data_IF_734696792846
#
_entry.id   IF_734696792846
#
_cell.length_a   1.000
_cell.length_b   1.000
_cell.length_c   1.000
_cell.angle_alpha   90.00
_cell.angle_beta   90.00
_cell.angle_gamma   90.00
#
_symmetry.space_group_name_H-M   'P 1'
#
loop_
_entity.id
_entity.type
_entity.pdbx_description
1 polymer ?
#
# COMPACT_ATOMS: atom_id res chain seq x y z
N UNK A 1 10.19 23.41 23.45
CA UNK A 1 9.66 22.83 22.12
C UNK A 1 11.35 22.71 21.29
N UNK A 2 11.30 21.60 20.53
CA UNK A 2 12.15 20.91 19.86
C UNK A 2 12.03 22.08 18.57
N UNK A 3 12.97 22.23 18.12
CA UNK A 3 13.00 23.22 16.47
C UNK A 3 12.95 22.11 15.75
N UNK A 4 12.72 22.68 14.56
CA UNK A 4 12.44 21.92 13.45
C UNK A 4 13.75 21.11 12.32
N UNK A 5 15.05 21.83 12.81
CA UNK A 5 15.91 21.55 12.47
C UNK A 5 17.07 21.41 13.43
N UNK A 6 16.69 21.33 14.46
CA UNK A 6 17.47 20.94 15.88
C UNK A 6 17.45 19.02 16.10
N UNK A 7 18.92 18.78 16.13
CA UNK A 7 18.46 17.18 16.07
C UNK A 7 18.54 16.88 17.64
N UNK A 8 18.09 15.50 17.45
CA UNK A 8 17.05 15.13 18.84
C UNK A 8 18.47 15.01 19.88
N UNK A 9 19.61 14.29 19.32
CA UNK A 9 20.41 14.42 20.83
C UNK A 9 21.04 15.30 21.01
N UNK A 10 21.09 16.86 20.58
CA UNK A 10 21.37 18.72 20.47
C UNK A 10 20.45 19.19 21.81
N UNK A 11 18.97 18.87 21.16
CA UNK A 11 18.12 18.81 22.03
C UNK A 11 17.86 18.45 23.52
N UNK A 12 18.34 17.05 23.11
CA UNK A 12 18.47 16.35 24.68
C UNK A 12 19.14 16.72 25.20
N UNK A 13 20.03 17.00 24.63
CA UNK A 13 21.43 17.51 25.77
C UNK A 13 21.01 18.77 26.24
N UNK A 14 20.54 19.74 25.68
CA UNK A 14 19.73 20.93 25.81
C UNK A 14 18.69 20.97 26.80
N UNK A 15 17.88 19.87 26.96
CA UNK A 15 16.94 19.95 28.13
C UNK A 15 17.60 19.28 29.49
N UNK A 16 18.39 18.20 28.89
CA UNK A 16 19.73 17.68 30.48
C UNK A 16 20.03 19.02 31.21
N UNK A 17 20.63 20.10 30.40
CA UNK A 17 21.28 20.95 30.80
C UNK A 17 20.29 21.87 31.61
N UNK A 18 19.55 22.06 31.32
CA UNK A 18 17.96 23.00 31.61
C UNK A 18 17.94 22.44 32.86
N UNK A 19 17.23 20.41 32.63
CA UNK A 19 16.29 20.20 33.97
C UNK A 19 17.63 20.33 35.02
N UNK A 20 19.14 20.47 35.12
CA UNK A 20 19.90 20.51 36.38
C UNK A 20 20.53 21.64 36.99
N UNK A 21 19.07 22.82 36.33
CA UNK A 21 19.65 23.79 36.69
C UNK A 21 18.55 24.44 37.54
N UNK A 22 17.35 23.97 37.76
CA UNK A 22 15.90 23.68 38.21
C UNK A 22 15.97 23.35 39.79
N UNK A 23 15.49 24.12 40.73
CA UNK A 23 15.07 24.21 41.92
C UNK A 23 13.50 24.35 42.46
N UNK A 24 12.63 23.05 42.92
CA UNK A 24 13.63 22.18 43.23
C UNK A 24 13.69 21.00 42.47
N UNK A 25 14.66 20.30 42.42
CA UNK A 25 15.05 19.38 41.08
C UNK A 25 13.93 18.27 40.79
N UNK A 26 13.26 17.66 39.55
CA UNK A 26 12.81 16.82 38.99
C UNK A 26 12.63 15.63 39.29
N UNK A 27 11.99 14.47 39.18
CA UNK A 27 12.36 13.71 39.32
C UNK A 27 12.73 13.48 38.18
N UNK A 28 13.14 11.87 37.42
CA UNK A 28 13.76 11.63 36.14
C UNK A 28 12.92 11.00 35.49
N UNK A 29 11.70 10.71 36.36
CA UNK A 29 10.06 10.68 35.38
C UNK A 29 10.24 11.94 34.84
N UNK A 30 9.65 13.12 35.61
CA UNK A 30 9.14 14.12 35.17
C UNK A 30 10.12 14.99 33.80
N UNK A 31 11.05 14.11 34.35
CA UNK A 31 12.39 14.86 32.97
C UNK A 31 12.30 14.20 31.60
N UNK A 32 11.58 12.91 31.72
CA UNK A 32 11.63 12.89 30.82
C UNK A 32 9.91 12.94 29.75
N UNK A 33 9.24 13.10 31.06
CA UNK A 33 7.87 13.20 30.66
C UNK A 33 7.67 14.74 29.61
N UNK A 34 8.33 15.81 30.65
CA UNK A 34 8.37 17.21 29.98
C UNK A 34 9.64 16.99 28.45
N UNK A 35 10.54 16.43 28.62
CA UNK A 35 11.29 16.65 27.16
C UNK A 35 10.78 15.90 26.39
N UNK A 36 9.96 14.68 26.49
CA UNK A 36 9.10 13.70 25.16
C UNK A 36 7.73 15.01 24.93
N UNK A 37 7.69 15.41 25.62
CA UNK A 37 6.27 16.52 25.86
C UNK A 37 6.86 17.52 24.81
N UNK A 38 7.82 17.55 25.00
CA UNK A 38 8.65 18.93 23.92
C UNK A 38 8.98 18.69 22.73
N UNK A 39 9.09 17.28 22.62
CA UNK A 39 9.88 16.48 21.31
C UNK A 39 9.04 17.09 20.22
N UNK A 40 9.53 16.85 18.85
CA UNK A 40 8.61 17.01 17.32
C UNK A 40 7.71 16.27 17.62
N UNK A 41 6.73 16.71 16.72
CA UNK A 41 5.18 15.96 16.66
C UNK A 41 5.43 14.64 16.06
N UNK A 42 6.12 14.49 14.79
CA UNK A 42 6.38 12.98 14.37
C UNK A 42 7.65 11.94 15.00
N UNK A 43 8.23 12.53 15.95
CA UNK A 43 8.76 11.97 16.69
C UNK A 43 7.77 11.32 18.36
N UNK A 44 7.15 11.95 18.69
CA UNK A 44 6.04 11.95 19.78
C UNK A 44 5.23 11.03 19.03
N UNK A 45 4.72 11.03 17.77
CA UNK A 45 3.77 9.89 17.12
C UNK A 45 3.91 8.23 17.18
N UNK A 46 5.47 8.09 16.80
CA UNK A 46 6.01 6.98 16.84
C UNK A 46 6.64 6.59 18.07
N UNK A 47 7.08 7.41 19.18
CA UNK A 47 7.93 7.23 20.01
C UNK A 47 6.79 7.57 21.35
N UNK A 48 6.42 6.42 21.83
CA UNK A 48 5.52 6.64 23.00
C UNK A 48 5.97 6.59 24.14
N UNK A 49 5.34 7.36 25.25
CA UNK A 49 5.81 7.33 27.06
C UNK A 49 6.12 6.08 27.57
N UNK A 50 5.78 4.82 27.38
CA UNK A 50 5.74 3.49 28.14
C UNK A 50 7.09 2.67 27.35
N UNK A 51 8.13 3.39 25.91
CA UNK A 51 8.92 2.50 25.72
C UNK A 51 10.30 2.93 25.79
N UNK A 52 10.46 3.93 27.12
CA UNK A 52 11.59 4.42 27.61
C UNK A 52 11.69 5.14 29.08
N UNK A 53 12.54 4.73 29.90
CA UNK A 53 12.55 5.10 31.43
C UNK A 53 13.58 5.63 31.61
N UNK A 54 14.55 6.18 30.70
CA UNK A 54 16.08 6.37 30.86
C UNK A 54 15.99 7.76 29.63
N UNK A 55 17.54 8.34 29.23
CA UNK A 55 17.50 9.26 28.28
C UNK A 55 18.18 8.40 27.01
N UNK A 56 18.99 7.32 27.60
CA UNK A 56 19.84 6.92 26.57
C UNK A 56 19.18 6.05 25.87
N UNK A 57 17.98 5.30 26.40
CA UNK A 57 16.48 4.40 25.56
C UNK A 57 16.05 5.15 24.62
N UNK A 58 15.61 6.63 25.15
CA UNK A 58 14.58 7.44 24.37
C UNK A 58 15.55 8.27 23.22
N UNK A 59 16.95 8.72 23.29
CA UNK A 59 17.84 9.22 22.45
C UNK A 59 18.48 8.08 20.89
N UNK A 60 18.42 6.75 21.61
CA UNK A 60 18.77 5.87 20.36
C UNK A 60 17.69 5.50 19.71
N UNK A 61 16.42 5.70 20.21
CA UNK A 61 14.70 5.55 19.67
C UNK A 61 14.67 6.76 18.55
N UNK A 62 15.22 7.78 19.35
CA UNK A 62 14.53 8.94 18.34
C UNK A 62 15.88 9.00 17.23
N UNK A 63 17.28 8.81 17.18
CA UNK A 63 18.26 8.68 16.49
C UNK A 63 17.84 7.75 15.10
N UNK A 64 17.58 6.78 15.89
CA UNK A 64 17.17 5.38 14.94
C UNK A 64 15.68 6.02 13.87
N UNK A 65 14.76 6.80 14.71
CA UNK A 65 13.74 7.36 13.49
C UNK A 65 14.47 8.84 12.61
N UNK A 66 15.22 9.62 13.29
CA UNK A 66 15.95 10.53 12.26
C UNK A 66 16.40 10.24 11.32
N UNK A 67 17.15 8.40 11.14
CA UNK A 67 18.07 7.83 10.08
C UNK A 67 16.94 7.50 8.90
N UNK A 68 15.84 6.76 9.95
CA UNK A 68 14.56 6.28 8.81
C UNK A 68 14.20 7.15 8.41
N UNK A 69 13.41 8.47 8.62
CA UNK A 69 13.20 9.20 8.21
C UNK A 69 13.92 9.79 7.02
N UNK A 70 15.42 10.37 7.34
CA UNK A 70 16.19 10.76 6.66
C UNK A 70 16.61 9.58 5.19
N UNK A 71 16.40 8.95 5.72
CA UNK A 71 16.68 7.80 4.26
C UNK A 71 15.74 7.61 3.67
N UNK A 72 14.28 7.94 4.40
CA UNK A 72 12.98 7.90 3.07
C UNK A 72 13.19 8.73 2.46
N UNK A 73 13.41 10.03 3.01
CA UNK A 73 13.22 11.77 2.08
C UNK A 73 14.38 11.48 1.10
N UNK A 74 15.50 10.65 1.15
CA UNK A 74 16.49 10.47 0.12
C UNK A 74 16.22 9.22 -1.16
N UNK A 75 15.36 8.30 -0.22
CA UNK A 75 15.11 7.14 -1.03
C UNK A 75 14.77 7.56 -2.38
N UNK A 76 15.46 7.16 -3.27
CA UNK A 76 15.00 7.55 -5.14
C UNK A 76 14.08 6.31 -5.31
N UNK A 77 13.28 6.61 -6.36
CA UNK A 77 13.03 5.64 -7.15
C UNK A 77 14.03 5.11 -7.88
N UNK A 78 14.35 3.41 -8.06
CA UNK A 78 14.79 2.70 -8.95
C UNK A 78 15.10 3.41 -10.85
N UNK A 79 16.15 3.00 -10.85
CA UNK A 79 16.23 3.75 -11.89
C UNK A 79 15.25 2.80 -12.95
N UNK A 80 14.51 3.91 -14.04
CA UNK A 80 13.65 3.04 -14.87
C UNK A 80 14.22 1.85 -15.96
N UNK A 81 13.36 0.86 -16.14
CA UNK A 81 14.23 -0.62 -16.87
C UNK A 81 14.93 0.26 -17.83
N UNK A 82 14.16 1.39 -19.03
CA UNK A 82 14.86 2.05 -20.43
C UNK A 82 16.55 2.62 -19.86
N UNK A 83 16.40 2.89 -18.70
CA UNK A 83 17.48 3.65 -18.42
C UNK A 83 18.44 2.77 -17.61
N UNK A 84 17.80 1.83 -17.19
CA UNK A 84 18.99 0.83 -16.61
C UNK A 84 20.13 0.01 -17.52
N UNK A 85 21.25 -0.32 -16.53
CA UNK A 85 22.09 -1.03 -17.38
C UNK A 85 21.76 -2.30 -17.73
N UNK A 86 21.23 -2.70 -17.30
CA UNK A 86 20.28 -4.46 -18.01
C UNK A 86 18.39 -4.46 -17.40
N UNK A 87 17.92 -4.08 -18.58
CA UNK A 87 16.45 -3.14 -18.82
C UNK A 87 15.89 -4.87 -17.98
N UNK A 88 16.07 -6.05 -18.39
CA UNK A 88 15.39 -7.12 -17.69
C UNK A 88 15.60 -7.67 -16.42
N UNK A 89 16.79 -6.70 -15.70
CA UNK A 89 16.36 -7.11 -14.33
C UNK A 89 15.81 -5.72 -13.63
N UNK A 90 15.87 -4.46 -14.19
CA UNK A 90 15.42 -3.26 -13.66
C UNK A 90 13.83 -3.55 -13.00
N UNK A 91 13.20 -2.94 -12.07
CA UNK A 91 11.97 -2.97 -11.26
C UNK A 91 11.13 -2.57 -12.70
N UNK A 92 10.30 -3.54 -13.09
CA UNK A 92 8.92 -3.12 -13.45
C UNK A 92 7.73 -2.96 -12.57
N UNK A 93 6.98 -1.60 -13.14
CA UNK A 93 5.86 -1.49 -12.08
C UNK A 93 4.93 -2.00 -13.20
N UNK A 94 3.65 -2.92 -12.47
CA UNK A 94 3.05 -3.10 -12.54
C UNK A 94 1.83 -2.64 -13.39
N UNK A 95 1.62 -3.05 -14.60
CA UNK A 95 0.70 -2.14 -15.31
C UNK A 95 -0.30 -1.99 -14.65
N UNK A 96 -1.28 -0.79 -14.55
CA UNK A 96 -2.27 -0.58 -13.80
C UNK A 96 -3.12 -0.70 -15.40
N UNK A 97 -3.81 -1.44 -15.75
CA UNK A 97 -5.21 -1.83 -16.48
C UNK A 97 -5.76 -1.39 -16.00
N UNK A 98 -5.87 0.40 -16.68
CA UNK A 98 -6.62 1.34 -16.46
C UNK A 98 -8.46 0.63 -16.73
N UNK A 99 -9.18 0.52 -15.90
CA UNK A 99 -10.51 -0.04 -16.44
C UNK A 99 -10.90 1.49 -16.36
N UNK A 100 -10.63 2.21 -17.70
CA UNK A 100 -10.88 3.75 -17.58
C UNK A 100 -11.38 3.82 -19.07
N UNK A 101 -12.64 4.21 -18.55
CA UNK A 101 -13.51 4.25 -20.26
C UNK A 101 -13.22 4.80 -21.69
N UNK A 102 -13.48 4.07 -22.42
CA UNK A 102 -13.31 3.81 -23.76
C UNK A 102 -14.48 3.79 -24.27
N UNK A 103 -15.21 4.54 -24.75
CA UNK A 103 -16.44 4.93 -25.68
C UNK A 103 -15.56 5.04 -26.56
N UNK A 104 -15.19 4.62 -27.84
CA UNK A 104 -14.98 4.97 -29.01
C UNK A 104 -15.77 3.92 -29.75
N UNK A 105 -16.57 3.89 -30.57
CA UNK A 105 -17.37 3.21 -31.50
C UNK A 105 -16.34 3.06 -32.63
N UNK A 106 -16.13 1.69 -33.38
CA UNK A 106 -15.27 1.32 -34.35
C UNK A 106 -16.46 0.26 -35.16
N UNK A 107 -17.43 0.09 -35.83
CA UNK A 107 -17.74 -1.02 -35.92
C UNK A 107 -17.47 -1.56 -37.57
N UNK A 108 -17.36 -3.15 -37.61
CA UNK A 108 -16.86 -3.85 -38.58
C UNK A 108 -16.09 -5.04 -38.36
N UNK A 109 -15.52 -6.19 -39.24
CA UNK A 109 -16.45 -7.28 -38.84
C UNK A 109 -15.55 -8.29 -38.94
N UNK A 110 -16.08 -9.64 -38.21
CA UNK A 110 -15.57 -11.17 -38.23
C UNK A 110 -15.20 -11.33 -39.41
N UNK A 111 -13.57 -12.00 -39.02
CA UNK A 111 -13.09 -13.06 -39.87
C UNK A 111 -12.32 -14.07 -39.02
N UNK A 112 -13.16 -15.60 -39.02
CA UNK A 112 -12.58 -16.06 -37.89
C UNK A 112 -11.17 -17.22 -38.16
N UNK A 113 -10.00 -18.02 -37.70
CA UNK A 113 -9.79 -19.07 -37.84
C UNK A 113 -9.01 -20.07 -36.11
N UNK A 114 -8.87 -20.86 -36.69
CA UNK A 114 -8.72 -21.93 -35.72
C UNK A 114 -6.99 -21.81 -34.53
N UNK A 115 -7.11 -22.63 -33.13
CA UNK A 115 -6.32 -23.62 -32.97
C UNK A 115 -4.98 -22.93 -32.39
N UNK A 116 -4.77 -23.69 -31.61
CA UNK A 116 -3.63 -24.09 -30.69
C UNK A 116 -2.58 -23.48 -30.12
N UNK A 117 -2.39 -24.35 -28.79
CA UNK A 117 -1.45 -24.90 -27.68
C UNK A 117 -0.96 -23.15 -26.72
N UNK A 118 -1.36 -23.54 -25.87
CA UNK A 118 -0.65 -23.66 -23.91
C UNK A 118 0.73 -24.00 -24.15
N UNK A 119 1.63 -23.21 -24.15
CA UNK A 119 2.61 -23.73 -23.08
C UNK A 119 2.65 -23.85 -21.74
N UNK A 120 3.38 -25.00 -20.93
CA UNK A 120 3.37 -25.20 -19.59
C UNK A 120 4.24 -24.36 -18.56
N UNK A 121 3.45 -23.55 -17.57
CA UNK A 121 3.85 -23.22 -16.23
C UNK A 121 5.32 -23.51 -15.99
N UNK A 122 5.68 -22.71 -15.36
CA UNK A 122 6.60 -22.67 -14.24
C UNK A 122 6.03 -21.16 -13.06
N UNK A 123 5.69 -21.76 -11.53
CA UNK A 123 5.24 -20.89 -10.94
C UNK A 123 5.99 -20.75 -9.64
N UNK A 124 5.67 -19.58 -8.81
CA UNK A 124 6.16 -19.81 -7.03
C UNK A 124 5.49 -18.52 -6.94
N UNK A 125 4.90 -18.10 -5.62
CA UNK A 125 4.16 -19.07 -4.77
C UNK A 125 3.72 -17.99 -3.23
N UNK A 126 2.93 -17.97 -3.05
CA UNK A 126 1.86 -17.33 -1.87
C UNK A 126 0.74 -17.11 -1.63
N UNK A 127 0.35 -18.41 -0.77
CA UNK A 127 -0.86 -18.26 -0.06
C UNK A 127 -2.31 -17.78 -0.02
N UNK A 128 -3.51 -18.34 -0.42
CA UNK A 128 -4.39 -17.71 -0.21
C UNK A 128 -5.51 -19.22 -0.35
N UNK A 129 -5.94 -19.63 0.86
CA UNK A 129 -7.05 -20.21 1.05
C UNK A 129 -7.92 -21.19 -0.24
N UNK A 130 -7.32 -22.45 0.11
CA UNK A 130 -8.10 -23.60 -0.90
C UNK A 130 -9.72 -23.52 -0.33
N UNK A 131 -10.57 -22.92 -0.30
CA UNK A 131 -12.00 -23.48 -0.10
C UNK A 131 -12.48 -24.08 -1.49
N UNK A 132 -12.98 -25.24 -2.03
CA UNK A 132 -13.25 -26.17 -3.24
C UNK A 132 -14.17 -25.56 -4.04
N UNK A 133 -14.90 -24.46 -3.21
CA UNK A 133 -15.93 -23.84 -4.17
C UNK A 133 -16.28 -22.81 -5.00
N UNK A 134 -14.40 -22.56 -5.65
CA UNK A 134 -13.83 -21.79 -6.46
C UNK A 134 -13.64 -22.33 -7.95
N UNK A 135 -14.44 -23.70 -8.00
CA UNK A 135 -14.71 -24.95 -9.65
C UNK A 135 -15.74 -24.36 -10.05
N UNK A 136 -16.60 -24.04 -9.87
CA UNK A 136 -18.16 -23.87 -10.76
C UNK A 136 -18.25 -22.71 -11.10
N UNK A 137 -17.58 -21.36 -10.41
CA UNK A 137 -18.52 -19.82 -11.18
C UNK A 137 -17.47 -19.54 -12.06
N UNK A 138 -18.41 -19.48 -13.29
CA UNK A 138 -17.45 -18.48 -14.54
C UNK A 138 -16.82 -17.49 -14.14
N UNK A 139 -15.94 -17.10 -14.28
CA UNK A 139 -15.19 -15.85 -14.72
C UNK A 139 -16.30 -14.98 -15.35
N UNK A 140 -16.30 -13.53 -15.05
CA UNK A 140 -17.74 -12.73 -15.81
C UNK A 140 -16.50 -11.54 -16.70
N UNK A 141 -15.96 -11.81 -16.75
CA UNK A 141 -14.61 -11.54 -17.39
C UNK A 141 -15.35 -12.30 -19.07
N UNK A 142 -14.38 -13.11 -19.20
CA UNK A 142 -13.67 -14.27 -20.38
C UNK A 142 -15.15 -15.15 -20.35
N UNK A 143 -15.76 -15.83 -19.20
CA UNK A 143 -16.73 -16.62 -19.68
C UNK A 143 -16.15 -17.99 -18.66
N UNK A 144 -15.55 -17.86 -18.95
CA UNK A 144 -13.85 -19.74 -18.35
C UNK A 144 -13.88 -19.44 -16.85
N UNK A 145 -14.24 -20.73 -16.81
CA UNK A 145 -14.06 -20.92 -14.86
C UNK A 145 -12.73 -21.27 -14.47
N UNK A 146 -12.38 -21.76 -13.03
CA UNK A 146 -11.20 -21.57 -12.68
C UNK A 146 -10.50 -20.44 -12.17
N UNK A 147 -10.80 -19.00 -12.48
CA UNK A 147 -10.47 -17.80 -11.95
C UNK A 147 -11.50 -17.24 -11.80
N UNK A 148 -10.97 -16.40 -10.88
CA UNK A 148 -12.01 -14.88 -11.33
C UNK A 148 -11.81 -13.72 -11.37
N UNK A 149 -12.89 -12.73 -12.47
CA UNK A 149 -12.72 -11.67 -12.88
C UNK A 149 -11.56 -10.81 -12.71
N UNK A 150 -11.01 -10.47 -11.56
CA UNK A 150 -9.51 -9.82 -10.85
C UNK A 150 -8.43 -10.61 -11.41
N UNK A 151 -8.43 -11.71 -11.30
CA UNK A 151 -7.22 -12.72 -11.83
C UNK A 151 -6.97 -12.90 -13.62
N UNK A 152 -8.12 -12.35 -14.38
CA UNK A 152 -8.22 -12.83 -15.49
C UNK A 152 -7.34 -11.87 -16.33
N UNK A 153 -6.60 -12.41 -17.27
CA UNK A 153 -5.27 -12.02 -18.13
C UNK A 153 -6.00 -11.48 -19.45
N UNK A 154 -7.05 -11.69 -19.82
CA UNK A 154 -8.06 -11.32 -20.98
C UNK A 154 -8.20 -9.87 -20.48
N UNK A 155 -8.39 -9.08 -21.57
CA UNK A 155 -8.83 -7.60 -21.23
C UNK A 155 -10.36 -7.40 -21.09
N UNK A 156 -10.09 -6.83 -19.99
CA UNK A 156 -10.99 -6.46 -18.73
C UNK A 156 -12.61 -5.98 -19.62
N UNK A 157 -13.60 -6.66 -19.68
CA UNK A 157 -14.88 -6.02 -20.18
C UNK A 157 -15.74 -5.58 -19.10
N UNK A 158 -16.31 -4.30 -19.83
CA UNK A 158 -17.32 -3.78 -18.39
C UNK A 158 -18.15 -4.67 -17.72
N UNK A 159 -18.88 -5.24 -16.80
CA UNK A 159 -19.59 -5.83 -16.04
C UNK A 159 -20.07 -5.71 -14.64
N UNK A 160 -21.21 -5.83 -14.88
CA UNK A 160 -22.18 -5.39 -13.41
C UNK A 160 -21.36 -6.45 -12.47
N UNK A 161 -20.50 -6.35 -11.78
CA UNK A 161 -19.89 -6.95 -10.12
C UNK A 161 -20.90 -7.09 -9.22
N UNK A 162 -22.44 -7.31 -9.25
CA UNK A 162 -22.77 -7.91 -8.78
C UNK A 162 -23.66 -9.13 -9.67
N UNK A 163 -24.06 -8.70 -10.63
CA UNK A 163 -24.83 -9.91 -11.25
C UNK A 163 -23.99 -10.18 -12.90
N UNK A 164 -23.11 -10.14 -12.88
CA UNK A 164 -22.08 -10.54 -14.23
C UNK A 164 -22.60 -9.96 -15.46
N UNK A 165 -23.56 -8.96 -15.16
CA UNK A 165 -24.12 -8.56 -16.86
C UNK A 165 -23.21 -8.04 -17.40
N UNK A 166 -22.91 -8.23 -18.73
CA UNK A 166 -21.78 -7.47 -19.69
C UNK A 166 -22.22 -5.98 -20.17
N UNK A 167 -20.98 -5.26 -20.36
CA UNK A 167 -21.31 -3.41 -20.72
C UNK A 167 -22.16 -2.79 -19.73
N UNK A 168 -22.27 -3.61 -18.52
CA UNK A 168 -22.98 -2.26 -17.35
C UNK A 168 -22.00 -2.29 -16.35
N UNK A 169 -22.18 -1.06 -15.70
CA UNK A 169 -21.34 -1.12 -14.03
C UNK A 169 -22.69 -1.61 -13.17
N UNK A 170 -22.29 -1.83 -11.78
CA UNK A 170 -23.24 -1.57 -11.33
C UNK A 170 -24.34 -0.59 -10.86
N UNK A 171 -23.63 0.64 -11.50
CA UNK A 171 -24.59 2.18 -11.08
C UNK A 171 -25.48 1.86 -12.63
N UNK A 172 -24.98 1.45 -13.39
CA UNK A 172 -26.12 1.32 -14.76
C UNK A 172 -26.94 -0.26 -14.69
N UNK A 173 -26.56 -1.01 -13.78
CA UNK A 173 -27.14 -2.41 -14.26
C UNK A 173 -28.51 -2.37 -13.65
N UNK A 174 -29.45 -2.42 -15.20
CA UNK A 174 -31.07 -2.46 -14.60
C UNK A 174 -31.62 -3.38 -13.66
N UNK A 175 -30.41 -4.46 -13.65
CA UNK A 175 -30.90 -5.14 -12.23
C UNK A 175 -30.67 -4.80 -11.00
N UNK A 176 -29.73 -4.61 -10.64
CA UNK A 176 -29.15 -3.66 -9.55
C UNK A 176 -28.24 -2.46 -9.10
N UNK A 177 -29.13 -1.43 -10.22
CA UNK A 177 -29.38 -0.25 -9.74
C UNK A 177 -30.37 0.37 -9.08
N UNK A 178 -30.12 -0.21 -7.75
CA UNK A 178 -31.27 0.04 -6.45
C UNK A 178 -31.58 -1.17 -6.23
N UNK A 179 -31.33 -1.63 -4.85
CA UNK A 179 -32.14 -3.00 -4.19
C UNK A 179 -33.85 -2.58 -3.86
N UNK A 180 -34.28 -3.66 -3.84
CA UNK A 180 -33.94 -4.85 -3.20
C UNK A 180 -35.27 -5.75 -3.70
N UNK A 181 -35.09 -6.74 -4.15
CA UNK A 181 -35.90 -8.02 -3.85
C UNK A 181 -35.31 -9.50 -3.69
N UNK A 182 -35.55 -9.71 -2.53
CA UNK A 182 -34.86 -10.98 -2.04
C UNK A 182 -35.92 -12.36 -2.84
N UNK A 183 -35.07 -13.23 -3.45
CA UNK A 183 -35.50 -14.49 -4.00
C UNK A 183 -34.35 -15.59 -4.68
N UNK A 184 -34.15 -16.93 -3.68
CA UNK A 184 -34.71 -17.68 -3.23
C UNK A 184 -34.02 -18.45 -2.49
#
# INVERSE_FOLDING_TARGET
MQGDYEPVADYITCMQALCDRLEPPWSLEERLNYTHRNMLPQLKMIIQRGQFHDFETLERLAISLEVIQDSATRCRAPTAPERALFPELAYHPPKKISCGSAVAAAVLPMAGIAGAKKPPSRGRGGAGITSPAATSRKCWNCEKTGHFAWACLEPCRLHCFRCGKLNVTVRDCPTCSGNAETSR
#
